data_IF_144036638072
#
_entry.id   IF_144036638072
#
_cell.length_a   1.000
_cell.length_b   1.000
_cell.length_c   1.000
_cell.angle_alpha   90.00
_cell.angle_beta   90.00
_cell.angle_gamma   90.00
#
_symmetry.space_group_name_H-M   'P 1'
#
loop_
_entity.id
_entity.type
_entity.pdbx_description
1 polymer ?
#
# COMPACT_ATOMS: atom_id res chain seq x y z
N UNK A 1 9.38 9.84 -18.38
CA UNK A 1 8.94 9.07 -17.20
C UNK A 1 8.85 10.01 -16.05
N UNK A 2 7.16 9.61 -15.35
CA UNK A 2 7.44 10.63 -14.71
C UNK A 2 7.70 9.82 -13.19
N UNK A 3 9.04 10.72 -12.50
CA UNK A 3 9.87 10.17 -11.47
C UNK A 3 8.87 10.66 -10.29
N UNK A 4 7.72 10.85 -10.23
CA UNK A 4 6.50 11.31 -9.17
C UNK A 4 6.22 9.80 -8.61
N UNK A 5 6.08 8.94 -9.52
CA UNK A 5 4.98 7.72 -9.30
C UNK A 5 6.00 6.67 -8.21
N UNK A 6 7.45 6.47 -8.32
CA UNK A 6 8.28 5.77 -7.86
C UNK A 6 8.22 6.05 -6.57
N UNK A 7 8.41 7.47 -6.01
CA UNK A 7 8.69 8.18 -4.48
C UNK A 7 7.43 7.63 -3.58
N UNK A 8 6.49 7.74 -4.67
CA UNK A 8 4.72 7.41 -3.30
C UNK A 8 5.28 5.91 -3.57
N UNK A 9 5.62 4.87 -4.34
CA UNK A 9 5.27 3.72 -4.06
C UNK A 9 6.57 3.49 -2.58
N UNK A 10 7.62 3.60 -2.84
CA UNK A 10 8.44 3.52 -2.06
C UNK A 10 7.99 4.04 -0.71
N UNK A 11 7.60 4.91 -0.69
CA UNK A 11 6.61 5.33 0.53
C UNK A 11 5.75 4.77 1.50
N UNK A 12 4.77 3.89 0.38
CA UNK A 12 3.77 3.14 0.81
C UNK A 12 4.43 1.66 1.38
N UNK A 13 5.61 0.98 0.58
CA UNK A 13 5.65 0.02 1.21
C UNK A 13 6.99 0.32 2.14
N UNK A 14 7.85 1.37 2.49
CA UNK A 14 8.04 1.26 3.77
C UNK A 14 6.75 1.95 5.23
N UNK A 15 5.45 2.24 4.45
CA UNK A 15 4.77 2.27 5.76
C UNK A 15 4.10 0.71 5.75
N UNK A 16 3.64 0.06 4.69
CA UNK A 16 3.01 -1.55 4.80
C UNK A 16 4.22 -1.92 5.97
N UNK A 17 5.67 -1.96 5.58
CA UNK A 17 6.88 -2.91 6.50
C UNK A 17 6.77 -2.22 7.96
N UNK A 18 6.39 -1.17 8.00
CA UNK A 18 6.18 -1.21 9.74
C UNK A 18 5.18 -1.26 10.27
N UNK A 19 4.35 -1.14 10.01
CA UNK A 19 2.67 -1.80 10.15
C UNK A 19 1.76 -0.35 10.18
N UNK A 20 2.12 0.43 9.70
CA UNK A 20 1.50 1.84 9.39
C UNK A 20 0.20 1.77 8.80
N UNK A 21 -0.13 0.57 7.84
CA UNK A 21 -0.90 0.89 6.92
C UNK A 21 -2.60 0.27 7.65
N UNK A 22 -3.31 0.78 7.89
CA UNK A 22 -4.71 0.52 8.32
C UNK A 22 -5.41 -0.73 6.82
N UNK A 23 -5.63 -0.22 6.08
CA UNK A 23 -6.32 -0.81 4.68
C UNK A 23 -5.55 -0.44 3.65
N UNK A 24 -6.02 -1.33 2.50
CA UNK A 24 -5.73 -0.67 0.80
C UNK A 24 -6.75 -1.34 -0.02
N UNK A 25 -7.23 -0.56 -0.97
CA UNK A 25 -7.96 -1.06 -1.97
C UNK A 25 -7.24 -0.83 -3.64
N UNK A 26 -7.60 -1.56 -4.62
CA UNK A 26 -7.65 -0.89 -5.97
C UNK A 26 -8.50 -0.53 -6.46
N UNK A 27 -8.44 0.68 -7.67
CA UNK A 27 -8.94 0.72 -8.59
C UNK A 27 -8.26 0.48 -9.67
N UNK A 28 -9.64 0.18 -11.10
CA UNK A 28 -8.97 0.47 -12.49
C UNK A 28 -8.30 1.79 -12.91
N UNK A 29 -7.98 1.99 -13.78
CA UNK A 29 -7.50 3.38 -14.44
C UNK A 29 -8.06 3.36 -15.77
N UNK A 30 -8.84 2.16 -16.43
CA UNK A 30 -8.66 1.70 -18.13
C UNK A 30 -7.06 1.21 -18.40
N UNK A 31 -6.96 0.75 -19.32
CA UNK A 31 -5.85 0.62 -20.33
C UNK A 31 -4.73 -1.30 -19.75
N UNK A 32 -5.54 -1.69 -18.75
CA UNK A 32 -4.74 -2.26 -18.02
C UNK A 32 -4.29 -1.55 -16.94
N UNK A 33 -4.30 -0.47 -16.86
CA UNK A 33 -3.57 0.06 -15.57
C UNK A 33 -4.40 0.17 -14.24
N UNK A 34 -3.82 0.06 -12.88
CA UNK A 34 -4.37 -0.30 -11.28
C UNK A 34 -3.50 0.99 -10.67
N UNK A 35 -4.70 1.30 -9.85
CA UNK A 35 -4.42 2.47 -8.93
C UNK A 35 -4.46 1.78 -7.00
N UNK A 36 -3.42 1.74 -6.78
CA UNK A 36 -3.67 1.56 -5.42
C UNK A 36 -3.45 2.82 -4.47
N UNK A 37 -4.67 2.33 -3.27
CA UNK A 37 -5.26 3.57 -2.42
C UNK A 37 -4.78 2.71 -1.19
N UNK A 38 -4.31 3.47 -0.52
CA UNK A 38 -3.68 2.88 1.17
C UNK A 38 -4.84 4.04 2.24
N UNK A 39 -4.73 3.63 2.95
CA UNK A 39 -5.24 4.17 4.43
C UNK A 39 -4.41 3.87 5.36
N UNK A 40 -3.85 4.86 6.13
CA UNK A 40 -2.96 4.61 7.36
C UNK A 40 -3.90 4.54 8.79
N UNK A 41 -2.87 4.01 10.06
CA UNK A 41 -3.58 4.04 11.24
C UNK A 41 -3.49 5.56 11.56
N UNK A 42 -3.56 6.69 10.86
CA UNK A 42 -3.59 7.71 11.46
C UNK A 42 -4.65 8.40 10.47
N UNK A 43 -5.77 7.71 9.38
CA UNK A 43 -6.89 8.14 8.61
C UNK A 43 -6.05 8.84 7.59
N UNK A 44 -4.77 8.87 6.96
CA UNK A 44 -4.53 9.74 5.92
C UNK A 44 -4.82 8.79 4.78
N UNK A 45 -5.22 9.17 3.54
CA UNK A 45 -5.28 8.57 2.37
C UNK A 45 -4.20 8.56 1.65
N UNK A 46 -3.08 7.51 1.04
CA UNK A 46 -2.61 7.91 -0.09
C UNK A 46 -2.92 7.13 -1.16
N UNK A 47 -2.02 7.81 -2.44
CA UNK A 47 -2.66 6.90 -3.97
C UNK A 47 -1.35 7.06 -4.42
N UNK A 48 -1.11 5.61 -5.47
CA UNK A 48 -0.22 5.22 -6.12
C UNK A 48 -0.14 6.07 -7.81
N UNK A 49 -1.21 6.59 -7.76
CA UNK A 49 -1.89 6.77 -9.13
C UNK A 49 -1.87 5.82 -9.88
N UNK A 50 -2.06 6.19 -11.17
CA UNK A 50 -2.20 4.53 -12.17
C UNK A 50 -0.97 4.19 -12.29
N UNK A 51 -0.72 2.79 -12.09
CA UNK A 51 0.40 2.33 -12.43
C UNK A 51 0.17 1.34 -13.48
N UNK A 52 1.12 1.01 -14.44
CA UNK A 52 1.22 -0.88 -15.07
C UNK A 52 0.78 -1.90 -13.85
N UNK A 53 -0.51 -2.70 -14.73
CA UNK A 53 -1.09 -4.23 -13.88
C UNK A 53 0.15 -5.07 -13.38
N UNK A 54 1.06 -4.93 -13.62
CA UNK A 54 2.62 -5.93 -13.38
C UNK A 54 2.72 -5.14 -11.90
N UNK A 55 3.27 -3.92 -12.30
CA UNK A 55 3.53 -2.91 -11.13
C UNK A 55 2.73 -2.78 -9.84
N UNK A 56 1.31 -2.70 -10.12
CA UNK A 56 0.34 -2.31 -9.16
C UNK A 56 0.47 -3.75 -8.43
N UNK A 57 0.04 -5.11 -9.26
CA UNK A 57 -0.02 -6.46 -8.55
C UNK A 57 1.21 -6.74 -7.69
N UNK A 58 2.53 -6.41 -7.66
CA UNK A 58 3.97 -6.40 -6.68
C UNK A 58 3.30 -5.74 -5.50
N UNK A 59 2.83 -4.64 -5.58
CA UNK A 59 2.21 -3.21 -4.35
C UNK A 59 1.68 -4.29 -3.75
N UNK A 60 0.40 -4.76 -4.53
CA UNK A 60 -0.68 -5.58 -3.80
C UNK A 60 -0.21 -6.46 -2.81
N UNK A 61 0.49 -7.48 -3.36
CA UNK A 61 1.28 -8.78 -2.82
C UNK A 61 2.13 -7.94 -1.69
N UNK A 62 2.79 -7.62 -1.52
CA UNK A 62 3.79 -6.90 -0.49
C UNK A 62 2.55 -6.32 0.35
N UNK A 63 1.52 -5.27 0.59
CA UNK A 63 0.50 -5.00 1.06
C UNK A 63 -0.06 -5.70 1.40
N UNK A 64 -0.21 -7.09 1.36
CA UNK A 64 -1.49 -8.25 1.70
C UNK A 64 -0.50 -8.85 2.53
N UNK A 65 0.64 -9.34 2.03
CA UNK A 65 2.17 -9.94 3.13
C UNK A 65 2.10 -9.44 4.44
N UNK A 66 2.42 -7.36 4.39
CA UNK A 66 2.49 -7.05 5.58
C UNK A 66 1.22 -6.84 6.21
N UNK A 67 0.17 -6.74 5.71
CA UNK A 67 -1.07 -6.51 6.67
C UNK A 67 -1.32 -7.79 7.93
N UNK A 68 -0.84 -8.68 7.25
CA UNK A 68 -1.00 -9.83 8.48
C UNK A 68 -0.17 -9.80 9.33
N UNK A 69 1.35 -9.04 9.10
CA UNK A 69 2.10 -9.07 10.39
C UNK A 69 2.10 -7.74 10.82
N UNK A 70 1.36 -6.44 10.36
CA UNK A 70 0.88 -5.24 11.72
C UNK A 70 -0.18 -5.71 12.61
N UNK A 71 -0.74 -6.56 12.01
CA UNK A 71 -1.61 -7.08 13.40
C UNK A 71 -1.33 -8.58 14.35
N UNK A 72 -0.06 -8.57 14.07
CA UNK A 72 0.93 -9.15 14.95
C UNK A 72 1.74 -8.26 16.13
N UNK A 73 2.16 -7.51 15.60
CA UNK A 73 3.40 -6.30 15.95
C UNK A 73 2.37 -5.40 17.10
N UNK A 74 1.11 -4.95 16.43
CA UNK A 74 -0.31 -4.00 16.88
C UNK A 74 -0.58 -4.51 18.48
N UNK A 75 -0.45 -5.81 18.42
CA UNK A 75 -1.19 -6.66 19.92
C UNK A 75 -0.53 -5.85 20.79
N UNK A 76 -0.45 -5.37 21.72
CA UNK A 76 0.01 -4.81 23.44
C UNK A 76 0.21 -6.67 23.74
N UNK A 77 0.95 -6.95 24.26
CA UNK A 77 0.85 -8.63 25.18
C UNK A 77 0.00 -8.09 26.34
N UNK A 78 -1.07 -9.21 26.43
CA UNK A 78 -2.40 -8.63 26.97
C UNK A 78 -1.48 -9.31 28.48
N UNK A 79 -1.35 -8.66 29.02
CA UNK A 79 -1.08 -8.77 30.59
C UNK A 79 -2.43 -9.67 31.29
#
# INVERSE_FOLDING_TARGET
MSLVTDDKVYFIEGLAMNGLIKSFQQRGCGDKKLEVIVETLEGEMLSTGCLDEKTAKKIIILLSLYSKWGKIIAQPSQQ
#
